data_IF_431404096524
#
_entry.id   IF_431404096524
#
_cell.length_a   1.000
_cell.length_b   1.000
_cell.length_c   1.000
_cell.angle_alpha   90.00
_cell.angle_beta   90.00
_cell.angle_gamma   90.00
#
_symmetry.space_group_name_H-M   'P 1'
#
loop_
_entity.id
_entity.type
_entity.pdbx_description
1 polymer ?
#
# COMPACT_ATOMS: atom_id res chain seq x y z
N UNK A 1 -0.45 -14.23 -10.98
CA UNK A 1 -0.25 -12.62 -11.33
C UNK A 1 -1.58 -12.13 -11.09
N UNK A 2 -2.43 -12.55 -11.99
CA UNK A 2 -3.86 -12.18 -11.67
C UNK A 2 -4.48 -11.88 -10.39
N UNK A 3 -4.42 -12.69 -9.53
CA UNK A 3 -4.88 -12.43 -8.11
C UNK A 3 -4.17 -11.09 -7.32
N UNK A 4 -2.85 -11.00 -7.93
CA UNK A 4 -1.47 -9.85 -6.78
C UNK A 4 -2.41 -8.52 -7.89
N UNK A 5 -2.50 -8.40 -8.70
CA UNK A 5 -3.06 -7.63 -9.73
C UNK A 5 -4.43 -6.87 -9.05
N UNK A 6 -5.41 -8.02 -8.54
CA UNK A 6 -6.80 -7.58 -8.10
C UNK A 6 -6.49 -6.99 -7.01
N UNK A 7 -5.79 -7.44 -5.88
CA UNK A 7 -5.52 -6.79 -4.61
C UNK A 7 -4.78 -5.40 -4.94
N UNK A 8 -3.88 -5.30 -5.98
CA UNK A 8 -3.49 -3.75 -5.76
C UNK A 8 -4.53 -2.64 -7.04
N UNK A 9 -5.27 -3.83 -7.56
CA UNK A 9 -6.40 -2.77 -8.11
C UNK A 9 -7.20 -2.20 -7.32
N UNK A 10 -7.54 -3.15 -6.28
CA UNK A 10 -8.84 -2.64 -5.34
C UNK A 10 -8.09 -1.71 -4.39
N UNK A 11 -6.73 -2.27 -3.99
CA UNK A 11 -5.55 -1.01 -2.87
C UNK A 11 -6.12 0.44 -3.73
N UNK A 12 -5.72 0.21 -5.05
CA UNK A 12 -5.70 1.55 -5.70
C UNK A 12 -7.04 2.47 -5.50
N UNK A 13 -8.10 1.73 -6.13
CA UNK A 13 -9.34 2.04 -6.29
C UNK A 13 -9.62 2.96 -4.43
N UNK A 14 -9.46 2.47 -3.52
CA UNK A 14 -9.78 2.81 -2.74
C UNK A 14 -9.37 4.45 -2.02
N UNK A 15 -7.95 4.95 -3.44
CA UNK A 15 -7.30 5.95 -2.76
C UNK A 15 -8.06 6.89 -3.90
N UNK A 16 -7.82 6.34 -5.33
CA UNK A 16 -8.39 6.98 -6.00
C UNK A 16 -9.33 6.88 -6.71
N UNK A 17 -10.59 6.05 -6.17
CA UNK A 17 -11.79 5.89 -6.77
C UNK A 17 -12.93 6.53 -5.14
N UNK A 18 -12.48 6.15 -4.15
CA UNK A 18 -13.38 6.71 -2.85
C UNK A 18 -12.58 7.95 -2.73
N UNK A 19 -11.23 8.35 -2.54
CA UNK A 19 -10.94 9.58 -1.58
C UNK A 19 -10.22 10.82 -2.75
N UNK A 20 -10.73 10.46 -3.99
CA UNK A 20 -10.67 11.51 -4.63
C UNK A 20 -9.11 11.73 -4.96
N UNK A 21 -7.87 11.12 -4.62
CA UNK A 21 -6.74 11.36 -4.21
C UNK A 21 -5.92 10.83 -5.66
N UNK A 22 -5.59 11.34 -6.62
CA UNK A 22 -4.24 10.46 -7.51
C UNK A 22 -3.12 10.64 -6.80
N UNK A 23 -2.91 9.22 -6.75
CA UNK A 23 -2.03 8.21 -6.09
C UNK A 23 -1.00 7.39 -7.27
N UNK A 24 -0.12 7.67 -7.50
CA UNK A 24 0.95 6.89 -8.28
C UNK A 24 1.96 5.76 -7.57
N UNK A 25 2.07 6.01 -6.39
CA UNK A 25 3.05 5.48 -5.61
C UNK A 25 3.14 3.87 -5.06
N UNK A 26 1.77 3.43 -5.16
CA UNK A 26 1.70 2.19 -5.27
C UNK A 26 2.08 0.96 -5.59
N UNK A 27 2.85 1.20 -6.81
CA UNK A 27 4.02 -0.01 -7.04
C UNK A 27 5.49 0.00 -6.01
N UNK A 28 5.72 1.32 -5.47
CA UNK A 28 6.79 1.21 -4.38
C UNK A 28 6.31 0.73 -2.93
N UNK A 29 4.93 0.77 -2.38
CA UNK A 29 4.42 0.07 -1.15
C UNK A 29 4.62 -1.40 -1.65
N UNK A 30 3.91 -2.37 -2.29
CA UNK A 30 4.02 -3.05 -3.41
C UNK A 30 5.61 -3.57 -3.20
N UNK A 31 6.72 -2.57 -4.09
CA UNK A 31 8.07 -3.10 -4.05
C UNK A 31 8.60 -3.18 -2.61
N UNK A 32 8.28 -2.99 -1.31
CA UNK A 32 8.91 -2.55 0.13
C UNK A 32 8.29 -4.03 0.33
N UNK A 33 6.66 -4.38 0.60
CA UNK A 33 5.91 -5.45 0.98
C UNK A 33 6.71 -7.03 0.44
N UNK A 34 7.05 -6.74 -1.07
CA UNK A 34 7.63 -8.04 -1.44
C UNK A 34 9.31 -8.42 -1.33
N UNK A 35 10.00 -7.62 -0.95
CA UNK A 35 11.07 -7.72 -0.53
C UNK A 35 11.25 -7.52 1.10
N UNK A 36 9.93 -7.42 1.85
CA UNK A 36 10.42 -8.05 3.31
C UNK A 36 10.10 -9.42 3.27
N UNK A 37 9.01 -9.87 2.42
CA UNK A 37 8.58 -11.17 2.74
C UNK A 37 9.37 -12.28 1.82
N UNK A 38 10.44 -11.49 1.04
CA UNK A 38 11.47 -12.35 0.73
C UNK A 38 12.46 -12.68 1.87
N UNK A 39 13.02 -11.57 2.08
CA UNK A 39 14.12 -11.86 3.22
C UNK A 39 13.46 -12.75 4.67
N UNK A 40 12.50 -12.35 4.94
CA UNK A 40 11.67 -13.43 6.29
C UNK A 40 11.98 -14.44 5.64
N UNK A 41 11.44 -15.20 4.03
CA UNK A 41 11.27 -16.74 3.94
C UNK A 41 12.80 -17.27 3.26
N UNK A 42 13.15 -16.19 2.58
CA UNK A 42 14.26 -16.69 1.92
C UNK A 42 15.82 -16.75 2.82
N UNK A 43 16.23 -15.78 3.43
CA UNK A 43 17.03 -15.47 4.38
C UNK A 43 16.91 -16.24 6.16
N UNK A 44 15.63 -15.57 6.56
CA UNK A 44 15.32 -15.76 7.80
C UNK A 44 14.70 -17.66 8.02
N UNK A 45 14.38 -18.31 6.45
CA UNK A 45 13.77 -19.27 6.92
C UNK A 45 12.35 -19.52 7.70
N UNK A 46 11.67 -18.07 7.57
CA UNK A 46 10.25 -18.36 8.54
C UNK A 46 9.38 -18.94 7.85
N UNK A 47 8.73 -19.19 8.65
CA UNK A 47 7.11 -19.66 7.80
C UNK A 47 6.36 -18.73 6.86
N UNK A 48 5.48 -18.95 5.94
CA UNK A 48 4.85 -18.18 5.05
C UNK A 48 4.26 -16.99 5.60
N UNK A 49 3.32 -17.72 6.76
CA UNK A 49 2.47 -17.01 7.23
C UNK A 49 3.20 -15.31 8.28
N UNK A 50 4.62 -16.05 9.11
CA UNK A 50 5.04 -14.17 9.42
C UNK A 50 5.59 -13.49 8.29
N UNK A 51 5.91 -13.99 7.38
CA UNK A 51 6.58 -13.38 6.18
C UNK A 51 5.41 -12.41 5.77
N UNK A 52 4.12 -12.79 5.54
CA UNK A 52 2.82 -12.00 5.42
C UNK A 52 2.40 -10.99 6.13
N UNK A 53 2.58 -11.60 7.50
CA UNK A 53 2.07 -10.32 8.62
C UNK A 53 3.44 -9.65 8.86
N UNK A 54 4.52 -10.13 8.43
CA UNK A 54 5.78 -8.63 8.96
C UNK A 54 5.73 -7.83 7.26
N UNK A 55 5.46 -8.07 6.60
CA UNK A 55 5.52 -7.62 5.08
C UNK A 55 4.25 -6.78 4.86
N UNK A 56 3.07 -6.88 5.87
CA UNK A 56 2.14 -6.20 6.13
C UNK A 56 2.23 -5.24 6.86
N UNK A 57 2.93 -5.70 8.02
CA UNK A 57 3.53 -4.44 8.87
C UNK A 57 4.23 -3.63 8.84
N UNK A 58 5.53 -4.29 7.90
CA UNK A 58 6.86 -3.77 7.03
C UNK A 58 6.02 -2.28 6.06
N UNK A 59 5.00 -2.49 5.04
CA UNK A 59 4.65 -2.20 4.43
C UNK A 59 3.68 -1.00 5.19
N UNK A 60 3.18 -1.34 5.94
CA UNK A 60 2.14 -0.27 6.81
C UNK A 60 3.19 0.52 7.61
N UNK A 61 4.01 0.45 8.07
CA UNK A 61 5.01 1.45 8.56
C UNK A 61 5.97 2.25 7.77
N UNK A 62 6.42 2.02 6.68
CA UNK A 62 6.59 2.63 5.36
C UNK A 62 5.73 3.85 4.91
N UNK A 63 4.14 3.18 4.73
CA UNK A 63 3.30 3.90 4.50
C UNK A 63 2.96 5.00 5.19
N UNK A 64 3.29 4.83 6.66
CA UNK A 64 2.55 5.66 7.65
C UNK A 64 4.30 6.70 7.76
N UNK A 65 5.03 6.51 7.72
CA UNK A 65 6.62 7.42 7.33
C UNK A 65 6.15 8.14 6.59
N UNK A 66 5.60 7.51 4.78
CA UNK A 66 5.65 8.82 3.82
C UNK A 66 4.07 9.11 3.73
N UNK A 67 3.11 8.65 4.42
CA UNK A 67 1.50 8.99 4.98
C UNK A 67 2.20 10.53 5.39
N UNK A 68 2.70 10.65 6.27
CA UNK A 68 2.46 11.48 7.07
C UNK A 68 2.88 13.43 6.80
N UNK A 69 4.41 13.18 5.77
CA UNK A 69 4.71 13.92 5.29
C UNK A 69 3.78 14.57 3.45
N UNK A 70 3.49 13.87 2.86
CA UNK A 70 2.87 13.68 2.03
C UNK A 70 1.21 14.09 2.01
N UNK A 71 0.71 13.76 2.86
CA UNK A 71 -0.61 14.35 3.79
C UNK A 71 -0.58 16.17 3.47
N UNK A 72 0.48 16.73 3.93
CA UNK A 72 0.60 18.25 3.44
C UNK A 72 0.62 19.08 2.02
N UNK A 73 0.28 17.60 1.37
CA UNK A 73 0.28 18.31 -0.38
C UNK A 73 -1.36 18.00 -0.56
N UNK A 74 -1.83 18.95 -1.50
CA UNK A 74 -3.22 18.81 -2.38
C UNK A 74 -3.23 18.51 -3.69
N UNK A 75 -3.76 18.21 -4.10
CA UNK A 75 -4.25 17.72 -5.66
C UNK A 75 -2.96 17.28 -6.37
N UNK A 76 -2.29 18.03 -7.36
CA UNK A 76 -1.53 17.25 -8.43
C UNK A 76 -0.18 17.30 -7.60
N UNK A 77 0.60 17.77 -6.55
CA UNK A 77 1.50 17.75 -5.71
C UNK A 77 1.56 16.55 -4.77
N UNK A 78 0.33 15.64 -4.50
CA UNK A 78 0.31 14.67 -3.72
C UNK A 78 0.52 13.23 -4.80
N UNK A 79 0.52 13.47 -6.43
CA UNK A 79 0.49 12.64 -7.19
C UNK A 79 2.14 12.98 -7.92
N UNK A 80 2.43 13.66 -8.08
CA UNK A 80 4.33 13.76 -8.12
C UNK A 80 4.83 13.57 -6.71
N UNK A 81 4.64 13.94 -5.32
CA UNK A 81 5.19 13.27 -4.48
C UNK A 81 4.89 12.00 -3.71
N UNK A 82 3.85 11.38 -4.35
CA UNK A 82 4.04 10.09 -4.55
C UNK A 82 4.45 8.89 -5.88
N UNK A 83 4.42 9.39 -6.93
CA UNK A 83 5.39 8.75 -7.73
C UNK A 83 7.35 8.84 -7.44
N UNK A 84 7.67 10.17 -7.09
CA UNK A 84 8.83 10.42 -6.34
C UNK A 84 9.15 9.72 -5.23
N UNK A 85 8.21 9.29 -4.21
CA UNK A 85 8.91 7.98 -3.44
C UNK A 85 8.55 6.80 -3.72
N UNK A 86 7.98 6.40 -5.16
CA UNK A 86 7.91 5.31 -6.01
C UNK A 86 9.19 4.95 -6.42
N UNK A 87 9.94 5.99 -6.72
CA UNK A 87 11.26 6.03 -7.54
C UNK A 87 12.57 5.84 -6.40
N UNK A 88 12.26 6.88 -5.53
CA UNK A 88 13.10 7.06 -3.94
C UNK A 88 13.34 5.37 -3.60
N UNK A 89 12.03 4.59 -3.22
CA UNK A 89 12.20 3.32 -2.63
C UNK A 89 13.08 2.07 -4.17
N UNK A 90 12.59 2.75 -5.30
CA UNK A 90 13.18 1.54 -6.61
C UNK A 90 14.89 2.01 -6.39
N UNK A 91 15.18 3.05 -6.76
CA UNK A 91 16.83 3.21 -6.16
C UNK A 91 17.27 2.56 -5.00
N UNK A 92 16.77 2.65 -3.85
CA UNK A 92 17.20 2.41 -2.52
C UNK A 92 17.06 1.01 -2.72
N UNK A 93 16.69 0.50 -3.23
CA UNK A 93 16.40 -1.55 -3.36
C UNK A 93 17.63 -1.61 -4.24
N UNK A 94 17.87 -0.96 -5.14
CA UNK A 94 18.79 -1.17 -6.14
C UNK A 94 20.47 -1.05 -5.66
N UNK A 95 20.40 -0.04 -4.48
CA UNK A 95 21.31 0.43 -4.04
C UNK A 95 21.89 -0.53 -2.21
N UNK A 96 21.05 -1.36 -1.64
CA UNK A 96 21.49 -2.60 -0.60
C UNK A 96 21.59 -3.75 -1.64
N UNK A 97 22.55 -4.03 -0.94
CA UNK A 97 23.30 -4.83 -1.61
C UNK A 97 22.93 -6.25 -0.41
N UNK A 98 22.35 -5.92 0.59
CA UNK A 98 21.77 -7.33 1.58
C UNK A 98 20.56 -7.43 1.10
N UNK A 99 19.96 -6.92 -0.03
CA UNK A 99 18.64 -6.90 -0.45
C UNK A 99 18.76 -7.53 -2.13
N UNK A 100 20.15 -7.80 -2.60
CA UNK A 100 20.40 -8.16 -4.11
C UNK A 100 20.90 -7.16 -4.98
N UNK A 101 20.17 -5.83 -4.23
CA UNK A 101 21.09 -4.99 -5.60
C UNK A 101 20.39 -4.85 -6.26
N UNK A 102 20.58 -4.61 -7.55
CA UNK A 102 20.18 -4.84 -9.13
C UNK A 102 19.49 -6.02 -9.71
N UNK A 103 20.62 -6.86 -9.15
CA UNK A 103 20.39 -8.64 -9.12
C UNK A 103 18.88 -9.08 -8.83
N UNK A 104 18.44 -8.59 -7.64
CA UNK A 104 17.47 -8.98 -6.60
C UNK A 104 17.68 -10.35 -5.83
N UNK A 105 16.63 -11.38 -5.69
CA UNK A 105 16.54 -12.19 -4.62
C UNK A 105 16.33 -13.47 -5.85
N UNK A 106 17.40 -14.42 -5.86
CA UNK A 106 17.40 -15.71 -6.47
C UNK A 106 17.13 -16.67 -5.25
N UNK A 107 16.31 -17.54 -5.41
CA UNK A 107 15.86 -18.46 -4.69
C UNK A 107 14.43 -18.77 -3.38
N UNK A 108 13.72 -18.12 -4.13
CA UNK A 108 12.05 -17.32 -3.10
C UNK A 108 11.77 -18.78 -2.69
N UNK A 109 11.55 -19.37 -1.95
CA UNK A 109 10.98 -20.70 -1.76
C UNK A 109 9.36 -20.61 -2.05
N UNK A 110 8.72 -20.77 -2.93
CA UNK A 110 7.56 -20.81 -3.56
C UNK A 110 6.30 -21.34 -2.57
N UNK A 111 5.91 -20.70 -1.40
CA UNK A 111 4.69 -21.56 -0.83
C UNK A 111 3.49 -21.03 -1.12
N UNK A 112 3.25 -20.30 -2.40
CA UNK A 112 1.95 -19.67 -2.57
C UNK A 112 1.22 -20.19 -3.79
N UNK A 113 0.02 -20.96 -2.81
CA UNK A 113 -0.65 -21.69 -3.67
C UNK A 113 -1.82 -21.44 -3.93
N UNK A 114 -2.67 -21.95 -4.70
CA UNK A 114 -4.25 -21.00 -5.63
C UNK A 114 -5.01 -20.71 -4.20
N UNK A 115 -5.23 -21.38 -3.40
CA UNK A 115 -6.26 -21.87 -2.65
C UNK A 115 -5.65 -20.41 -1.18
N UNK A 116 -4.01 -20.09 -1.55
CA UNK A 116 -3.76 -19.03 -0.24
C UNK A 116 -3.89 -17.55 -0.94
N UNK A 117 -3.82 -17.42 -2.64
CA UNK A 117 -4.44 -16.32 -3.35
C UNK A 117 -5.22 -16.03 -3.53
N UNK A 118 -6.65 -17.08 -3.57
CA UNK A 118 -7.96 -16.61 -3.42
C UNK A 118 -8.51 -16.10 -2.17
N UNK A 119 -8.06 -16.61 -0.87
CA UNK A 119 -8.29 -16.54 0.61
C UNK A 119 -7.80 -14.63 0.53
N UNK A 120 -6.69 -14.53 0.15
CA UNK A 120 -5.88 -13.30 0.58
C UNK A 120 -7.15 -12.21 -0.36
N UNK A 121 -7.28 -12.53 -1.36
CA UNK A 121 -8.01 -12.09 -2.58
C UNK A 121 -9.52 -11.40 -2.06
N UNK A 122 -10.02 -12.42 -1.19
CA UNK A 122 -11.31 -12.34 -0.84
C UNK A 122 -11.40 -11.66 0.41
N UNK A 123 -10.24 -11.87 1.09
CA UNK A 123 -10.17 -11.15 2.15
C UNK A 123 -9.91 -9.27 2.33
N UNK A 124 -8.37 -9.16 1.26
CA UNK A 124 -8.81 -7.84 0.90
C UNK A 124 -9.63 -7.40 0.03
N UNK A 125 -10.84 -7.87 -0.58
CA UNK A 125 -11.89 -7.05 -1.05
C UNK A 125 -13.13 -7.21 0.27
N UNK A 126 -13.09 -7.71 0.78
CA UNK A 126 -14.33 -8.20 2.08
C UNK A 126 -13.60 -6.63 3.05
N UNK A 127 -12.08 -6.29 3.46
CA UNK A 127 -11.41 -5.72 4.42
C UNK A 127 -11.95 -4.34 3.42
N UNK A 128 -11.10 -3.95 2.28
CA UNK A 128 -11.88 -2.71 1.51
C UNK A 128 -13.54 -2.26 1.62
N UNK A 129 -13.95 -3.15 1.04
CA UNK A 129 -15.64 -3.07 1.47
C UNK A 129 -16.45 -2.98 2.48
N UNK A 130 -15.85 -3.20 3.84
CA UNK A 130 -16.27 -2.90 5.28
C UNK A 130 -15.76 -1.62 5.48
N UNK A 131 -14.51 -1.30 4.96
CA UNK A 131 -13.99 0.21 5.40
C UNK A 131 -14.85 1.46 4.88
N UNK A 132 -15.08 0.95 3.27
CA UNK A 132 -16.10 2.31 2.28
C UNK A 132 -17.06 1.86 3.11
N UNK A 133 -17.67 1.10 3.79
CA UNK A 133 -19.58 0.62 4.09
C UNK A 133 -19.39 1.79 5.56
N UNK A 134 -18.07 1.33 6.49
CA UNK A 134 -17.93 2.24 7.49
C UNK A 134 -18.00 3.88 7.56
N UNK A 135 -17.82 4.41 8.72
CA UNK A 135 -17.85 5.54 9.48
C UNK A 135 -16.87 6.63 9.11
N UNK A 136 -15.69 5.57 8.85
CA UNK A 136 -14.31 6.62 8.31
C UNK A 136 -14.26 6.83 6.83
N UNK A 137 -14.76 5.28 5.92
CA UNK A 137 -14.62 5.65 4.78
C UNK A 137 -15.74 6.59 4.00
N UNK A 138 -16.62 6.85 4.47
CA UNK A 138 -17.86 7.95 3.99
C UNK A 138 -17.62 8.89 4.17
N UNK A 139 -16.97 9.30 5.39
CA UNK A 139 -15.71 10.77 5.55
C UNK A 139 -14.93 10.57 4.60
N UNK A 140 -14.18 9.69 3.82
CA UNK A 140 -13.12 9.89 2.90
C UNK A 140 -13.94 10.26 1.19
N UNK A 141 -15.04 9.66 1.59
CA UNK A 141 -15.72 10.14 0.10
C UNK A 141 -16.53 11.40 0.14
N UNK A 142 -16.58 11.59 1.05
CA UNK A 142 -17.04 13.62 1.25
C UNK A 142 -16.20 14.26 0.79
N UNK A 143 -14.71 14.04 1.60
CA UNK A 143 -13.20 14.47 1.02
C UNK A 143 -13.02 14.96 -0.29
N UNK A 144 -13.46 13.30 -0.74
CA UNK A 144 -13.45 13.61 -2.40
C UNK A 144 -14.32 14.49 -3.17
N UNK A 145 -15.48 14.66 -2.69
CA UNK A 145 -16.70 15.41 -3.40
C UNK A 145 -15.90 16.53 -3.36
N UNK A 146 -15.79 17.17 -1.67
CA UNK A 146 -15.38 18.64 -1.81
C UNK A 146 -14.29 18.57 -0.35
N UNK A 147 -13.30 18.85 0.17
CA UNK A 147 -12.75 19.17 1.07
C UNK A 147 -13.06 20.33 1.47
N UNK A 148 -13.49 21.47 1.67
CA UNK A 148 -13.62 22.69 2.06
C UNK A 148 -14.97 22.16 2.86
N UNK A 149 -15.49 22.09 1.40
CA UNK A 149 -17.46 21.85 1.86
C UNK A 149 -17.33 20.80 3.60
N UNK A 150 -16.22 19.54 3.28
CA UNK A 150 -16.54 18.57 4.19
C UNK A 150 -15.78 19.04 5.44
N UNK A 151 -14.76 20.16 5.34
CA UNK A 151 -14.03 20.90 6.24
C UNK A 151 -15.08 21.83 7.40
N UNK A 152 -16.06 22.25 6.08
CA UNK A 152 -17.13 23.22 6.91
C UNK A 152 -17.92 22.69 7.93
N UNK A 153 -18.28 21.26 7.29
CA UNK A 153 -19.17 20.47 7.65
C UNK A 153 -18.18 19.58 9.42
N UNK A 154 -17.42 20.21 9.87
CA UNK A 154 -16.77 19.34 10.32
C UNK A 154 -15.88 18.21 10.58
N UNK A 155 -15.67 17.83 9.53
CA UNK A 155 -14.93 16.61 9.55
C UNK A 155 -13.81 17.06 9.10
N UNK A 156 -12.66 16.18 10.37
CA UNK A 156 -11.14 16.35 10.77
C UNK A 156 -10.57 15.34 9.42
N UNK A 157 -10.51 16.41 7.82
CA UNK A 157 -10.03 15.96 6.89
C UNK A 157 -8.72 15.45 6.73
N UNK A 158 -7.81 16.38 7.72
CA UNK A 158 -6.32 15.75 8.31
C UNK A 158 -6.34 14.00 8.93
N UNK A 159 -7.04 14.05 9.74
CA UNK A 159 -7.35 12.83 10.69
C UNK A 159 -7.35 11.75 9.52
N UNK A 160 -8.96 11.96 8.77
CA UNK A 160 -9.63 10.60 8.16
C UNK A 160 -8.39 10.38 6.90
N UNK A 161 -7.71 11.01 6.15
CA UNK A 161 -6.18 10.75 5.26
C UNK A 161 -5.03 10.01 5.70
N UNK A 162 -5.18 9.80 7.37
CA UNK A 162 -3.90 8.56 7.91
C UNK A 162 -4.42 7.61 8.03
#
# INVERSE_FOLDING_TARGET
IIGINIILAVGLNLITGFTGQFSLGHAGFMCVGAYISAIVTAKLGQPFLVGIIASGLGAALVGLVIGIPTLRLKGDYLAIATLGFGEIIRILMLNIDYVGGASGFNDIPQYTNWTWLYFMVVISVLVISNFVKSYAGRACISIGEDEIASEAMGINTTFYKV
#
